data_IF_142117394322
#
_entry.id   IF_142117394322
#
_cell.length_a   1.000
_cell.length_b   1.000
_cell.length_c   1.000
_cell.angle_alpha   90.00
_cell.angle_beta   90.00
_cell.angle_gamma   90.00
#
_symmetry.space_group_name_H-M   'P 1'
#
loop_
_entity.id
_entity.type
_entity.pdbx_description
1 polymer ?
#
# COMPACT_ATOMS: atom_id res chain seq x y z
N UNK A 1 -7.70 -11.68 15.65
CA UNK A 1 -6.57 -10.80 14.96
C UNK A 1 -5.91 -10.77 16.47
N UNK A 2 -4.69 -11.20 16.72
CA UNK A 2 -4.15 -10.73 17.76
C UNK A 2 -2.41 -10.94 17.39
N UNK A 3 -1.63 -9.29 17.37
CA UNK A 3 -1.03 -9.10 17.10
C UNK A 3 0.33 -8.47 18.27
N UNK A 4 1.70 -9.06 18.75
CA UNK A 4 1.95 -8.70 19.58
C UNK A 4 3.36 -7.63 19.08
N UNK A 5 3.03 -6.33 20.04
CA UNK A 5 4.28 -5.05 19.58
C UNK A 5 5.25 -5.41 20.43
N UNK A 6 5.47 -6.47 21.12
CA UNK A 6 6.48 -6.71 21.93
C UNK A 6 7.67 -7.31 21.79
N UNK A 7 7.21 -8.46 19.98
CA UNK A 7 8.06 -9.12 19.38
C UNK A 7 8.86 -8.11 18.82
N UNK A 8 9.37 -8.81 18.19
CA UNK A 8 10.42 -8.30 16.53
C UNK A 8 9.59 -8.69 15.27
N UNK A 9 9.75 -7.32 14.88
CA UNK A 9 8.78 -6.88 13.38
C UNK A 9 8.43 -8.64 12.81
N UNK A 10 9.67 -9.65 12.59
CA UNK A 10 9.49 -10.59 11.49
C UNK A 10 8.64 -11.58 12.30
N UNK A 11 8.33 -11.76 13.73
CA UNK A 11 7.57 -12.35 14.36
C UNK A 11 6.12 -12.03 14.34
N UNK A 12 5.89 -10.68 14.19
CA UNK A 12 4.57 -9.70 13.90
C UNK A 12 4.13 -10.15 12.22
N UNK A 13 5.39 -10.09 11.69
CA UNK A 13 4.81 -10.14 10.20
C UNK A 13 4.60 -11.85 9.63
N UNK A 14 4.94 -12.86 10.45
CA UNK A 14 4.64 -14.12 10.55
C UNK A 14 3.05 -14.31 10.80
N UNK A 15 2.67 -13.59 12.38
CA UNK A 15 1.79 -13.47 12.66
C UNK A 15 0.42 -13.15 11.68
N UNK A 16 0.66 -12.07 11.22
CA UNK A 16 -0.03 -11.67 10.16
C UNK A 16 -0.14 -12.94 8.66
N UNK A 17 1.03 -13.35 8.52
CA UNK A 17 1.03 -14.23 7.43
C UNK A 17 0.01 -15.38 7.41
N UNK A 18 0.12 -16.10 8.86
CA UNK A 18 -0.72 -17.40 9.52
C UNK A 18 -1.66 -17.17 9.39
N UNK A 19 -2.21 -15.73 10.21
CA UNK A 19 -3.80 -15.79 10.19
C UNK A 19 -4.56 -15.35 8.67
N UNK A 20 -3.86 -15.04 7.68
CA UNK A 20 -4.33 -15.28 6.13
C UNK A 20 -4.46 -16.26 5.73
N UNK A 21 -2.90 -17.67 5.95
CA UNK A 21 -2.92 -18.55 5.52
C UNK A 21 -4.40 -19.76 6.21
N UNK A 22 -5.28 -19.29 7.04
CA UNK A 22 -6.20 -20.18 7.53
C UNK A 22 -7.17 -20.53 6.73
N UNK A 23 -7.47 -21.76 6.94
CA UNK A 23 -9.00 -21.93 6.57
C UNK A 23 -10.31 -22.07 6.72
N UNK A 24 -11.17 -21.58 5.98
CA UNK A 24 -12.59 -22.17 6.92
C UNK A 24 -12.91 -20.52 7.44
N UNK A 25 -11.90 -19.55 7.12
CA UNK A 25 -12.65 -18.58 7.61
C UNK A 25 -13.08 -17.27 6.50
N UNK A 26 -14.34 -17.09 7.47
CA UNK A 26 -15.48 -16.02 7.18
C UNK A 26 -14.77 -14.77 6.95
N UNK A 27 -14.04 -14.18 5.96
CA UNK A 27 -13.31 -12.89 5.69
C UNK A 27 -14.57 -11.98 5.79
N UNK A 28 -15.39 -11.68 5.55
CA UNK A 28 -16.30 -10.71 5.20
C UNK A 28 -16.74 -10.68 6.96
N UNK A 29 -16.62 -11.47 7.82
CA UNK A 29 -16.95 -11.40 8.72
C UNK A 29 -16.58 -9.58 9.48
N UNK A 30 -16.13 -8.81 10.90
CA UNK A 30 -15.50 -7.93 11.45
C UNK A 30 -14.48 -8.29 11.82
N UNK A 31 -13.26 -7.69 11.96
CA UNK A 31 -12.15 -8.60 12.53
C UNK A 31 -12.12 -7.98 13.72
N UNK A 32 -11.70 -8.79 14.94
CA UNK A 32 -11.19 -8.15 15.93
C UNK A 32 -9.92 -8.14 15.91
N UNK A 33 -9.24 -7.19 15.97
CA UNK A 33 -7.63 -6.81 16.20
C UNK A 33 -7.55 -6.66 17.53
N UNK A 34 -6.16 -7.11 18.44
CA UNK A 34 -5.94 -7.02 19.38
C UNK A 34 -4.33 -6.74 19.41
N UNK A 35 -3.74 -5.55 20.09
CA UNK A 35 -2.52 -5.08 19.93
C UNK A 35 -1.58 -5.39 21.19
N UNK A 36 -1.21 -6.75 21.70
CA UNK A 36 -0.50 -7.04 22.64
C UNK A 36 0.74 -6.04 22.94
N UNK A 37 0.69 -5.57 24.27
CA UNK A 37 1.84 -4.58 24.79
C UNK A 37 1.18 -3.20 24.77
N UNK A 38 0.21 -2.72 24.27
CA UNK A 38 0.45 -1.38 23.91
C UNK A 38 -1.63 -1.73 24.40
N UNK A 39 -2.47 -0.77 25.07
CA UNK A 39 -3.60 -0.49 25.85
C UNK A 39 -4.56 -0.20 24.70
N UNK A 40 -4.33 0.46 23.82
CA UNK A 40 -5.26 0.58 22.69
C UNK A 40 -6.19 -0.17 22.54
N UNK A 41 -7.63 0.00 21.77
CA UNK A 41 -8.93 -0.88 21.97
C UNK A 41 -10.08 0.25 21.11
N UNK A 42 -10.44 -1.10 20.06
CA UNK A 42 -11.22 -0.21 19.29
C UNK A 42 -11.04 0.33 18.06
N UNK A 43 -11.91 0.65 17.15
CA UNK A 43 -11.60 0.48 15.80
C UNK A 43 -10.35 1.36 14.88
N UNK A 44 -9.59 1.99 15.68
CA UNK A 44 -8.19 2.24 15.60
C UNK A 44 -7.23 1.41 14.91
N UNK A 45 -7.67 0.40 16.26
CA UNK A 45 -6.73 -0.67 16.31
C UNK A 45 -6.91 -1.94 14.96
N UNK A 46 -7.93 -1.78 14.93
CA UNK A 46 -8.35 -2.26 13.47
C UNK A 46 -7.99 -1.49 11.67
N UNK A 47 -8.00 -0.21 12.17
CA UNK A 47 -7.44 0.38 10.91
C UNK A 47 -5.82 0.30 10.43
N UNK A 48 -5.16 0.56 11.84
CA UNK A 48 -3.53 0.36 12.23
C UNK A 48 -3.41 -1.31 11.46
N UNK A 49 -4.30 -2.46 12.04
CA UNK A 49 -3.88 -3.41 10.89
C UNK A 49 -4.13 -3.35 9.69
N UNK A 50 -5.50 -2.88 9.21
CA UNK A 50 -5.39 -2.75 7.92
C UNK A 50 -4.83 -1.98 7.07
N UNK A 51 -3.72 -1.07 7.46
CA UNK A 51 -3.07 0.15 6.84
C UNK A 51 -1.48 -0.90 7.18
N UNK A 52 -1.30 -1.56 8.14
CA UNK A 52 0.24 -2.28 8.54
C UNK A 52 0.50 -3.80 7.12
N UNK A 53 -0.71 -4.55 7.04
CA UNK A 53 -0.76 -5.30 6.29
C UNK A 53 -0.89 -4.94 4.38
N UNK A 54 -1.57 -3.81 4.02
CA UNK A 54 -1.36 -2.83 3.12
C UNK A 54 -0.06 -2.47 3.03
N UNK A 55 0.97 -1.89 3.26
CA UNK A 55 1.97 -1.49 3.62
C UNK A 55 3.05 -2.44 2.97
N UNK A 56 3.12 -3.88 4.13
CA UNK A 56 3.47 -4.91 3.81
C UNK A 56 3.53 -5.21 2.43
N UNK A 57 1.93 -5.54 1.53
CA UNK A 57 2.10 -5.65 0.42
C UNK A 57 3.11 -4.69 -0.76
N UNK A 58 2.71 -3.74 -0.38
CA UNK A 58 3.27 -2.01 -0.98
C UNK A 58 5.12 -2.32 -1.31
N UNK A 59 5.09 -2.29 0.10
CA UNK A 59 6.86 -2.31 0.56
C UNK A 59 7.54 -3.36 0.66
N UNK A 60 7.36 -4.77 0.92
CA UNK A 60 7.37 -5.88 1.39
C UNK A 60 7.55 -5.96 2.83
N UNK A 61 7.63 -7.47 3.17
CA UNK A 61 8.05 -7.93 4.44
C UNK A 61 9.12 -8.36 4.97
N UNK A 62 9.42 -7.75 5.92
CA UNK A 62 11.12 -8.45 6.85
C UNK A 62 11.76 -9.21 7.23
N UNK A 63 10.56 -10.80 6.69
CA UNK A 63 10.94 -11.58 6.75
C UNK A 63 11.38 -12.11 5.71
N UNK A 64 12.72 -12.82 5.78
CA UNK A 64 13.68 -13.30 4.89
C UNK A 64 13.81 -14.47 4.14
N UNK A 65 12.46 -14.41 3.20
CA UNK A 65 12.23 -15.71 2.08
C UNK A 65 13.02 -15.78 1.48
N UNK A 66 14.59 -16.33 1.58
CA UNK A 66 15.65 -16.37 0.19
C UNK A 66 16.79 -15.94 0.84
N UNK A 67 16.92 -15.29 1.89
CA UNK A 67 17.97 -14.25 1.85
C UNK A 67 18.31 -12.72 1.29
N UNK A 68 16.71 -12.18 1.00
CA UNK A 68 17.25 -10.60 0.09
C UNK A 68 16.41 -9.96 1.48
N UNK A 69 16.47 -9.69 2.96
CA UNK A 69 16.43 -9.01 3.34
C UNK A 69 15.21 -8.37 3.61
N UNK A 70 14.83 -8.03 2.91
CA UNK A 70 12.97 -7.86 2.16
C UNK A 70 12.51 -8.48 1.44
N UNK A 71 11.32 -8.94 1.73
CA UNK A 71 10.53 -10.22 0.50
C UNK A 71 9.43 -9.21 0.27
N UNK A 72 9.83 -8.84 -1.30
CA UNK A 72 8.26 -8.10 -1.70
C UNK A 72 7.65 -9.02 -2.41
N UNK A 73 6.61 -9.03 -2.80
CA UNK A 73 5.38 -9.82 -3.38
C UNK A 73 5.21 -9.02 -5.14
N UNK A 74 5.39 -7.84 -5.07
CA UNK A 74 5.32 -6.86 -5.86
C UNK A 74 6.87 -6.22 -6.64
N UNK A 75 6.94 -6.02 -7.71
CA UNK A 75 8.34 -5.70 -8.38
C UNK A 75 7.93 -4.86 -9.75
N UNK A 76 8.70 -4.07 -9.93
CA UNK A 76 8.54 -2.85 -10.65
C UNK A 76 8.73 -1.55 -10.19
N UNK A 77 8.46 -0.34 -10.99
CA UNK A 77 8.20 1.00 -10.94
C UNK A 77 6.59 1.41 -10.34
N UNK A 78 6.46 2.30 -9.78
CA UNK A 78 5.42 3.23 -9.47
C UNK A 78 4.61 2.76 -10.73
N UNK A 79 3.38 2.57 -10.96
CA UNK A 79 2.04 2.16 -12.10
C UNK A 79 2.55 1.28 -12.98
N UNK A 80 3.50 0.17 -12.18
CA UNK A 80 3.87 -1.00 -13.30
C UNK A 80 4.35 -1.89 -12.29
N UNK A 81 3.83 -2.22 -11.43
CA UNK A 81 4.09 -2.81 -10.64
C UNK A 81 3.51 -4.69 -10.75
N UNK A 82 4.17 -5.62 -10.78
CA UNK A 82 3.65 -7.15 -11.05
C UNK A 82 4.31 -7.95 -9.83
N UNK A 83 3.08 -8.88 -9.90
CA UNK A 83 3.94 -9.96 -8.71
C UNK A 83 5.26 -10.69 -9.21
N UNK A 84 6.03 -10.95 -7.79
CA UNK A 84 7.42 -11.28 -7.90
C UNK A 84 7.51 -12.45 -8.68
N UNK A 85 7.96 -13.04 -9.70
CA UNK A 85 8.39 -14.30 -10.43
C UNK A 85 9.15 -15.35 -9.63
N UNK A 86 9.23 -14.80 -7.78
CA UNK A 86 9.71 -16.13 -7.36
C UNK A 86 8.89 -17.56 -7.08
N UNK A 87 9.65 -18.75 -7.18
CA UNK A 87 8.77 -19.81 -6.82
C UNK A 87 8.75 -19.90 -5.48
N UNK A 88 9.56 -19.41 -4.49
CA UNK A 88 9.21 -19.87 -2.80
C UNK A 88 7.82 -19.10 -2.77
N UNK A 89 7.73 -18.17 -2.99
CA UNK A 89 6.69 -17.62 -2.47
C UNK A 89 5.29 -17.84 -3.28
N UNK A 90 5.09 -18.38 -4.61
CA UNK A 90 3.89 -19.60 -4.93
C UNK A 90 3.98 -20.52 -3.85
N UNK A 91 4.94 -21.36 -3.78
CA UNK A 91 5.07 -22.69 -2.90
C UNK A 91 4.38 -21.83 -1.19
N UNK A 92 4.97 -21.24 -1.24
CA UNK A 92 4.02 -20.52 0.30
C UNK A 92 3.12 -20.09 0.28
N UNK A 93 2.21 -20.39 -0.81
CA UNK A 93 0.87 -19.58 -1.21
C UNK A 93 0.56 -18.18 -0.45
N UNK A 94 1.79 -16.95 -1.06
CA UNK A 94 2.22 -15.71 -0.26
C UNK A 94 0.96 -15.23 -1.06
N UNK A 95 0.66 -15.26 -2.53
CA UNK A 95 0.08 -14.65 -3.63
C UNK A 95 -1.82 -14.94 -2.85
N UNK A 96 -2.06 -16.05 -2.69
CA UNK A 96 -3.55 -16.26 -2.09
C UNK A 96 -3.72 -15.50 -0.47
N UNK A 97 -2.47 -15.69 0.15
CA UNK A 97 -2.37 -14.55 1.40
C UNK A 97 -2.74 -12.67 1.20
N UNK A 98 -1.93 -12.57 0.08
CA UNK A 98 -2.09 -11.36 -0.60
C UNK A 98 -3.65 -10.78 -1.10
N UNK A 99 -4.50 -11.73 -1.61
CA UNK A 99 -5.72 -11.83 -2.65
C UNK A 99 -6.44 -11.55 -1.23
N UNK A 100 -6.09 -12.62 -0.01
CA UNK A 100 -6.96 -12.29 1.31
C UNK A 100 -6.88 -10.61 1.63
N UNK A 101 -5.72 -10.29 2.00
CA UNK A 101 -5.34 -9.25 2.60
C UNK A 101 -5.56 -7.65 1.86
N UNK A 102 -5.74 -7.92 0.53
CA UNK A 102 -6.38 -7.28 -0.20
C UNK A 102 -7.81 -6.97 -0.35
N UNK A 103 -8.70 -8.15 0.08
CA UNK A 103 -9.76 -8.37 -0.06
C UNK A 103 -10.91 -8.10 1.25
N UNK A 104 -10.06 -8.23 2.27
CA UNK A 104 -10.09 -7.98 3.79
C UNK A 104 -10.52 -6.68 3.57
N UNK A 105 -9.16 -6.58 3.70
CA UNK A 105 -8.53 -3.81 3.76
C UNK A 105 -10.27 -3.71 2.79
N UNK A 106 -10.40 -3.85 1.62
CA UNK A 106 -11.44 -3.41 0.90
C UNK A 106 -12.90 -3.85 1.77
N UNK A 107 -13.17 -4.81 1.96
CA UNK A 107 -14.77 -5.34 2.57
C UNK A 107 -14.58 -4.31 4.43
N UNK A 108 -13.86 -3.71 4.57
CA UNK A 108 -13.77 -2.99 6.12
C UNK A 108 -13.50 -1.74 5.39
N UNK A 109 -13.36 -0.98 4.09
CA UNK A 109 -12.97 0.58 3.79
C UNK A 109 -11.73 0.79 4.19
N UNK A 110 -10.98 -0.32 3.82
CA UNK A 110 -9.65 0.00 4.53
C UNK A 110 -8.43 0.21 3.08
N UNK A 111 -7.51 0.74 3.05
CA UNK A 111 -6.45 1.04 2.27
C UNK A 111 -6.26 0.39 1.22
N UNK A 112 -6.39 0.47 -0.18
CA UNK A 112 -6.25 -0.11 -1.29
C UNK A 112 -4.63 -0.29 -1.74
N UNK A 113 -4.32 -1.28 -2.42
CA UNK A 113 -2.95 -1.43 -3.26
C UNK A 113 -2.89 -0.47 -4.27
N UNK A 114 -2.18 0.65 -4.40
CA UNK A 114 -1.56 1.08 -5.72
C UNK A 114 -0.69 0.83 -6.49
N UNK A 115 -0.64 1.52 -8.14
CA UNK A 115 0.58 1.38 -8.62
C UNK A 115 0.90 0.44 -9.34
N UNK A 116 -0.36 -0.89 -9.12
CA UNK A 116 -0.42 -2.18 -10.10
C UNK A 116 0.11 -1.70 -11.37
N UNK A 117 0.24 -2.36 -12.56
CA UNK A 117 0.30 -2.87 -14.00
C UNK A 117 -1.09 -2.45 -13.96
N UNK A 118 -1.43 -1.93 -15.14
CA UNK A 118 -2.98 -1.85 -16.06
C UNK A 118 -3.16 -3.36 -16.78
N UNK A 119 -1.95 -3.81 -17.31
CA UNK A 119 -1.78 -4.84 -18.07
C UNK A 119 -2.20 -5.86 -17.23
N UNK A 120 -1.46 -6.23 -16.24
CA UNK A 120 -1.89 -6.82 -14.84
C UNK A 120 -3.14 -7.02 -14.34
N UNK A 121 -3.48 -5.86 -14.14
CA UNK A 121 -5.07 -5.88 -12.86
C UNK A 121 -5.87 -5.95 -14.29
N UNK A 122 -6.13 -5.83 -15.41
CA UNK A 122 -6.61 -6.37 -16.76
C UNK A 122 -6.93 -7.98 -16.49
N UNK A 123 -5.69 -8.69 -16.67
CA UNK A 123 -5.74 -9.60 -16.59
C UNK A 123 -6.50 -10.23 -15.30
N UNK A 124 -6.06 -9.84 -14.24
CA UNK A 124 -6.43 -10.46 -12.75
C UNK A 124 -7.90 -10.59 -12.82
N UNK A 125 -8.38 -9.83 -12.92
CA UNK A 125 -9.94 -9.34 -12.99
C UNK A 125 -10.81 -10.00 -14.18
N UNK A 126 -10.33 -9.94 -15.47
CA UNK A 126 -11.62 -10.24 -16.38
C UNK A 126 -10.74 -10.53 -18.12
N UNK A 127 -9.97 -9.81 -17.95
CA UNK A 127 -8.95 -10.07 -18.83
C UNK A 127 -8.05 -10.98 -19.90
N UNK A 128 -7.83 -11.40 -20.66
CA UNK A 128 -7.51 -11.87 -21.12
C UNK A 128 -5.44 -11.80 -21.24
N UNK A 129 -4.43 -12.33 -21.96
CA UNK A 129 -3.26 -11.55 -21.83
C UNK A 129 -3.13 -11.23 -23.25
N UNK A 130 -3.79 -12.04 -24.19
CA UNK A 130 -3.72 -11.39 -25.30
C UNK A 130 -4.58 -10.47 -25.65
N UNK A 131 -5.22 -9.46 -24.64
CA UNK A 131 -5.71 -8.51 -24.84
C UNK A 131 -5.19 -7.07 -23.79
N UNK A 132 -4.43 -7.85 -23.26
CA UNK A 132 -3.59 -6.60 -22.56
C UNK A 132 -3.00 -5.58 -23.06
N UNK A 133 -2.71 -4.49 -22.83
CA UNK A 133 -2.09 -3.42 -23.56
C UNK A 133 -0.69 -3.09 -22.77
N UNK A 134 0.43 -3.39 -22.79
CA UNK A 134 1.57 -3.84 -21.80
C UNK A 134 2.49 -2.82 -22.38
N UNK A 135 3.03 -1.90 -21.81
CA UNK A 135 3.92 -1.23 -21.75
C UNK A 135 5.68 -1.74 -21.33
N UNK A 136 6.61 -1.11 -21.81
CA UNK A 136 8.09 -1.53 -21.49
C UNK A 136 8.28 -1.89 -20.12
N UNK A 137 7.96 -0.89 -19.48
CA UNK A 137 7.75 -0.61 -17.68
C UNK A 137 7.26 -1.54 -17.34
N UNK A 138 6.61 -2.02 -17.49
CA UNK A 138 5.54 -3.46 -16.80
C UNK A 138 6.78 -4.65 -16.27
N UNK A 139 8.19 -4.25 -17.20
CA UNK A 139 9.18 -5.65 -16.99
C UNK A 139 9.54 -5.03 -16.32
N UNK A 140 9.75 -5.98 -14.83
CA UNK A 140 10.22 -5.75 -13.63
C UNK A 140 11.78 -5.82 -13.92
N UNK A 141 12.90 -6.49 -14.92
CA UNK A 141 13.94 -6.89 -15.32
C UNK A 141 14.41 -6.22 -16.15
N UNK A 142 15.11 -5.25 -15.78
CA UNK A 142 15.87 -4.38 -16.54
C UNK A 142 16.80 -5.19 -17.34
N UNK A 143 17.35 -5.97 -17.14
CA UNK A 143 18.39 -6.17 -18.49
C UNK A 143 17.22 -7.41 -19.50
N UNK A 144 16.24 -7.61 -18.86
CA UNK A 144 15.50 -8.47 -19.80
C UNK A 144 14.96 -7.57 -20.60
N UNK A 145 14.35 -6.53 -20.23
CA UNK A 145 13.50 -5.22 -20.62
C UNK A 145 14.66 -4.45 -21.32
N UNK A 146 16.02 -4.45 -21.44
CA UNK A 146 16.79 -3.98 -22.11
C UNK A 146 17.03 -4.21 -23.38
N UNK A 147 16.82 -5.97 -23.30
CA UNK A 147 16.92 -6.91 -24.48
C UNK A 147 15.97 -6.81 -25.11
N UNK A 148 14.69 -6.83 -24.33
CA UNK A 148 13.87 -6.81 -25.57
C UNK A 148 13.58 -5.05 -26.33
N UNK A 149 13.59 -4.22 -25.74
CA UNK A 149 13.77 -2.97 -26.50
C UNK A 149 14.47 -2.83 -27.61
N UNK A 150 15.74 -3.52 -27.55
CA UNK A 150 16.45 -3.80 -29.15
C UNK A 150 15.67 -3.98 -30.23
N UNK A 151 14.65 -5.11 -30.02
CA UNK A 151 13.64 -5.47 -31.22
C UNK A 151 12.82 -3.61 -31.03
N UNK A 152 12.74 -2.94 -30.52
CA UNK A 152 11.76 -1.65 -31.08
C UNK A 152 12.09 -0.71 -31.92
N UNK A 153 13.16 -1.14 -32.78
CA UNK A 153 13.69 -0.10 -33.26
C UNK A 153 13.42 -0.65 -34.99
N UNK A 154 13.90 0.06 -35.70
CA UNK A 154 13.68 -0.08 -37.64
C UNK A 154 15.09 -0.62 -37.90
N UNK A 155 16.19 -0.25 -37.40
CA UNK A 155 17.20 -0.35 -37.74
C UNK A 155 18.11 -1.70 -37.71
N UNK A 156 18.68 -2.91 -38.45
CA UNK A 156 18.73 -4.30 -38.50
C UNK A 156 19.86 -3.96 -36.87
N UNK A 157 19.53 -5.07 -35.95
CA UNK A 157 20.62 -5.34 -35.01
C UNK A 157 21.76 -6.12 -35.44
N UNK A 158 23.24 -5.17 -34.77
CA UNK A 158 24.07 -5.52 -34.65
C UNK A 158 24.28 -7.40 -34.31
N UNK A 159 25.43 -7.56 -34.45
CA UNK A 159 26.05 -9.28 -34.09
C UNK A 159 26.05 -9.28 -32.49
N UNK A 160 26.32 -8.40 -31.79
CA UNK A 160 26.02 -8.45 -30.07
C UNK A 160 24.77 -8.48 -29.76
N UNK A 161 23.82 -7.06 -30.24
CA UNK A 161 22.21 -7.24 -30.16
C UNK A 161 21.38 -8.40 -30.53
N UNK A 162 21.85 -9.49 -32.08
CA UNK A 162 21.50 -10.03 -32.16
C UNK A 162 21.52 -11.89 -31.68
N UNK A 163 23.17 -11.68 -30.78
CA UNK A 163 23.23 -12.65 -29.92
C UNK A 163 22.32 -12.63 -28.98
N UNK A 164 22.39 -11.47 -27.99
CA UNK A 164 21.51 -11.14 -26.79
C UNK A 164 20.06 -11.71 -27.01
N UNK A 165 19.74 -10.94 -28.08
CA UNK A 165 17.63 -11.01 -28.03
C UNK A 165 17.99 -12.72 -28.61
N UNK A 166 18.68 -13.52 -29.39
CA UNK A 166 18.79 -14.75 -29.58
C UNK A 166 18.75 -15.64 -27.81
N UNK A 167 19.76 -15.74 -27.14
CA UNK A 167 19.74 -16.11 -26.32
C UNK A 167 18.40 -15.95 -25.56
N UNK A 168 17.98 -15.04 -25.08
CA UNK A 168 16.89 -14.84 -24.92
C UNK A 168 15.54 -15.67 -25.16
N UNK A 169 15.54 -15.39 -26.80
CA UNK A 169 14.36 -16.34 -27.40
C UNK A 169 14.39 -17.96 -27.13
N UNK A 170 15.79 -18.06 -27.34
CA UNK A 170 15.94 -19.32 -26.97
C UNK A 170 15.98 -20.05 -25.48
N UNK A 171 15.75 -19.08 -24.35
CA UNK A 171 15.72 -19.68 -23.16
C UNK A 171 14.25 -19.97 -23.12
N UNK A 172 13.16 -19.21 -23.65
CA UNK A 172 11.79 -19.45 -23.47
C UNK A 172 11.45 -20.01 -24.79
N UNK A 173 12.14 -20.60 -25.66
CA UNK A 173 11.34 -21.86 -26.93
C UNK A 173 10.86 -21.25 -27.87
N UNK A 174 11.88 -19.39 -27.96
CA UNK A 174 11.18 -18.58 -29.45
C UNK A 174 11.76 -18.97 -30.64
N UNK A 175 11.64 -18.42 -31.46
CA UNK A 175 12.41 -18.70 -32.63
C UNK A 175 13.29 -17.59 -32.60
N UNK A 176 14.70 -17.86 -33.41
CA UNK A 176 15.18 -16.54 -33.17
C UNK A 176 14.73 -15.13 -34.19
N UNK A 177 15.69 -14.18 -33.70
CA UNK A 177 15.01 -12.82 -34.30
C UNK A 177 15.57 -12.32 -36.05
N UNK A 178 14.33 -11.88 -36.75
CA UNK A 178 14.68 -12.10 -38.24
C UNK A 178 14.11 -10.43 -38.33
N UNK A 179 14.50 -10.05 -39.49
CA UNK A 179 13.10 -8.91 -39.99
C UNK A 179 12.31 -8.57 -39.73
N UNK A 180 11.75 -9.98 -40.34
CA UNK A 180 9.91 -10.07 -40.90
C UNK A 180 9.15 -10.48 -39.33
N UNK A 181 9.80 -11.27 -38.10
CA UNK A 181 9.56 -11.66 -36.73
C UNK A 181 9.27 -10.46 -36.04
N UNK A 182 10.26 -9.85 -36.07
CA UNK A 182 10.62 -8.75 -34.91
C UNK A 182 9.88 -8.31 -34.45
N UNK A 183 8.76 -7.39 -34.84
CA UNK A 183 7.54 -6.56 -34.17
C UNK A 183 6.68 -8.29 -33.28
N UNK A 184 6.53 -9.24 -33.88
CA UNK A 184 5.69 -10.18 -33.28
C UNK A 184 6.76 -10.80 -31.87
N UNK A 185 7.87 -11.10 -31.75
CA UNK A 185 8.93 -11.09 -30.90
C UNK A 185 8.84 -10.08 -29.80
N UNK A 186 9.14 -8.67 -30.15
CA UNK A 186 9.22 -7.65 -29.33
C UNK A 186 7.63 -7.92 -28.03
N UNK A 187 6.46 -8.38 -28.94
CA UNK A 187 5.12 -8.47 -28.07
C UNK A 187 5.17 -9.61 -27.16
N UNK A 188 5.73 -10.88 -28.18
CA UNK A 188 5.77 -12.14 -27.03
C UNK A 188 6.87 -11.92 -26.23
N UNK A 189 8.09 -11.47 -26.35
CA UNK A 189 9.04 -11.40 -25.10
C UNK A 189 8.28 -10.49 -24.15
N UNK A 190 7.81 -9.47 -24.66
CA UNK A 190 6.94 -9.05 -22.96
C UNK A 190 5.67 -9.48 -22.36
N UNK A 191 5.44 -10.06 -23.50
CA UNK A 191 4.11 -10.36 -23.12
C UNK A 191 4.09 -11.98 -21.90
N UNK A 192 5.38 -12.76 -22.02
CA UNK A 192 5.77 -13.21 -21.59
C UNK A 192 6.58 -12.93 -19.82
N UNK A 193 7.22 -12.02 -20.56
CA UNK A 193 8.06 -11.37 -19.36
C UNK A 193 7.38 -10.90 -18.61
N UNK A 194 6.34 -10.75 -18.88
CA UNK A 194 4.89 -9.60 -17.92
C UNK A 194 4.21 -10.50 -17.61
N UNK A 195 3.51 -10.98 -17.85
CA UNK A 195 2.10 -12.03 -17.74
C UNK A 195 2.43 -13.64 -17.73
N UNK A 196 3.19 -14.14 -18.95
CA UNK A 196 3.57 -14.96 -18.91
C UNK A 196 3.88 -16.58 -17.52
N UNK A 197 5.27 -15.54 -17.06
CA UNK A 197 5.99 -16.14 -16.08
C UNK A 197 4.85 -15.71 -14.79
N UNK A 198 3.54 -15.22 -14.75
CA UNK A 198 3.13 -15.02 -13.76
C UNK A 198 1.45 -15.50 -13.74
N UNK A 199 1.23 -16.26 -14.38
CA UNK A 199 0.22 -17.24 -14.60
C UNK A 199 -0.39 -17.88 -12.91
N UNK A 200 0.76 -18.52 -12.79
CA UNK A 200 0.45 -18.92 -11.39
C UNK A 200 -0.13 -18.09 -9.99
N UNK A 201 0.76 -16.92 -9.95
CA UNK A 201 0.64 -15.27 -8.98
C UNK A 201 -0.73 -15.64 -9.20
N UNK A 202 -1.02 -14.84 -10.32
CA UNK A 202 -2.59 -14.42 -10.67
C UNK A 202 -3.35 -15.38 -10.41
N UNK A 203 -3.20 -16.64 -10.52
CA UNK A 203 -4.19 -17.46 -10.12
C UNK A 203 -4.26 -17.64 -8.67
N UNK A 204 -3.47 -17.72 -7.85
CA UNK A 204 -3.33 -17.98 -6.53
C UNK A 204 -3.93 -16.30 -5.51
N UNK A 205 -3.46 -15.13 -6.31
CA UNK A 205 -4.30 -13.63 -5.74
C UNK A 205 -5.87 -13.95 -6.35
N UNK A 206 -5.90 -14.47 -7.44
CA UNK A 206 -7.40 -14.43 -7.69
C UNK A 206 -8.48 -15.13 -6.67
N UNK A 207 -7.74 -16.44 -6.57
CA UNK A 207 -8.11 -17.46 -4.95
C UNK A 207 -7.94 -16.58 -3.99
N UNK A 208 -7.41 -15.43 -3.90
CA UNK A 208 -7.47 -15.16 -2.50
C UNK A 208 -8.66 -14.12 -2.25
N UNK A 209 -9.01 -13.59 -3.36
CA UNK A 209 -9.89 -12.11 -3.29
C UNK A 209 -11.25 -13.06 -3.79
N UNK A 210 -11.22 -13.80 -4.36
CA UNK A 210 -12.56 -15.42 -4.22
C UNK A 210 -12.97 -15.89 -2.42
N UNK A 211 -11.63 -15.96 -1.85
CA UNK A 211 -12.04 -16.68 -0.43
C UNK A 211 -12.59 -15.16 0.65
N UNK A 212 -12.35 -13.85 -0.04
CA UNK A 212 -13.27 -13.05 0.77
C UNK A 212 -14.75 -12.66 -0.25
N UNK A 213 -14.99 -13.31 -0.91
CA UNK A 213 -15.96 -13.20 -1.73
C UNK A 213 -16.21 -11.31 -2.34
N UNK A 214 -14.93 -11.10 -2.78
CA UNK A 214 -14.89 -9.48 -3.55
C UNK A 214 -14.58 -9.72 -4.68
N UNK A 215 -14.30 -10.79 -5.37
CA UNK A 215 -13.72 -10.96 -6.84
C UNK A 215 -15.22 -10.66 -7.22
N UNK A 216 -15.96 -11.69 -7.18
CA UNK A 216 -17.54 -11.39 -7.78
C UNK A 216 -17.61 -10.06 -7.98
N UNK A 217 -17.73 -9.31 -7.03
CA UNK A 217 -18.25 -7.84 -6.81
C UNK A 217 -17.53 -7.13 -7.89
N UNK A 218 -15.94 -6.93 -7.70
CA UNK A 218 -15.07 -6.43 -8.50
C UNK A 218 -15.52 -6.69 -10.19
N UNK A 219 -15.89 -7.93 -10.53
CA UNK A 219 -16.00 -8.05 -12.30
C UNK A 219 -17.91 -7.99 -12.46
N UNK A 220 -18.50 -7.48 -11.58
CA UNK A 220 -19.71 -7.03 -11.86
C UNK A 220 -19.77 -5.47 -11.59
N UNK A 221 -18.91 -5.16 -11.46
CA UNK A 221 -18.90 -3.53 -10.88
C UNK A 221 -17.81 -3.08 -11.21
N UNK A 222 -17.87 -2.26 -12.29
CA UNK A 222 -16.24 -1.55 -13.30
C UNK A 222 -16.28 -0.05 -12.86
N UNK A 223 -17.36 0.62 -11.94
CA UNK A 223 -16.89 1.77 -11.32
C UNK A 223 -16.45 1.53 -10.21
N UNK A 224 -16.52 0.06 -9.68
CA UNK A 224 -15.14 0.25 -8.21
C UNK A 224 -13.89 0.36 -8.63
N UNK A 225 -13.19 1.15 -8.42
CA UNK A 225 -11.76 1.86 -8.13
C UNK A 225 -10.84 1.08 -6.94
N UNK A 226 -10.72 -0.52 -7.30
CA UNK A 226 -9.64 -1.30 -6.45
C UNK A 226 -8.48 -1.22 -6.36
N UNK A 227 -7.59 -1.09 -7.34
CA UNK A 227 -6.70 -1.17 -7.57
C UNK A 227 -6.06 0.22 -8.63
N UNK A 228 -6.16 1.45 -7.11
CA UNK A 228 -5.68 2.81 -7.97
C UNK A 228 -4.44 2.85 -8.30
N UNK A 229 -4.23 4.11 -9.22
CA UNK A 229 -3.10 4.79 -9.53
C UNK A 229 -2.61 5.19 -8.53
N UNK A 230 -1.25 5.04 -8.28
CA UNK A 230 -0.12 6.25 -7.44
C UNK A 230 -0.39 7.38 -7.54
N UNK A 231 -0.96 8.27 -8.73
CA UNK A 231 -1.43 9.56 -8.52
C UNK A 231 -2.81 9.70 -8.16
N UNK A 232 -3.76 8.63 -8.01
CA UNK A 232 -5.07 8.64 -6.88
C UNK A 232 -4.94 7.80 -5.77
N UNK A 233 -4.17 7.05 -5.57
CA UNK A 233 -3.74 7.19 -3.81
C UNK A 233 -2.87 8.48 -3.27
N UNK A 234 -2.99 9.55 -3.96
CA UNK A 234 -2.18 10.44 -3.75
C UNK A 234 -3.07 11.44 -2.28
N UNK A 235 -2.22 11.52 -1.42
CA UNK A 235 -2.97 12.88 -0.42
C UNK A 235 -2.61 14.40 -0.54
N UNK A 236 -3.63 14.81 -0.37
CA UNK A 236 -2.79 16.41 -1.07
C UNK A 236 -3.74 17.18 -0.10
N UNK A 237 -2.91 18.39 0.12
CA UNK A 237 -3.53 19.48 1.86
C UNK A 237 -4.89 19.93 1.24
N UNK A 238 -5.45 20.29 0.22
CA UNK A 238 -7.11 20.36 0.04
C UNK A 238 -7.78 19.08 0.36
N UNK A 239 -7.74 18.18 0.08
CA UNK A 239 -8.30 17.21 0.47
C UNK A 239 -8.60 17.25 1.98
N UNK A 240 -7.30 16.77 2.05
CA UNK A 240 -7.63 16.69 4.10
C UNK A 240 -7.97 17.77 5.00
N UNK A 241 -7.63 19.30 4.37
CA UNK A 241 -8.03 20.17 4.99
C UNK A 241 -10.01 20.50 4.71
N UNK A 242 -10.60 19.74 3.85
CA UNK A 242 -12.00 20.03 3.86
C UNK A 242 -12.54 18.98 4.41
N UNK A 243 -12.08 17.84 5.51
CA UNK A 243 -12.46 17.19 6.37
C UNK A 243 -12.21 17.03 7.45
N UNK A 244 -11.51 18.38 8.11
CA UNK A 244 -11.20 18.34 9.12
C UNK A 244 -12.28 20.20 9.77
N UNK A 245 -12.88 19.09 11.25
CA UNK A 245 -14.42 20.21 11.76
C UNK A 245 -13.14 21.00 12.52
N UNK A 246 -12.89 22.00 12.25
CA UNK A 246 -12.47 22.99 13.87
C UNK A 246 -13.04 23.30 14.37
N UNK A 247 -12.68 24.25 15.53
CA UNK A 247 -12.48 23.32 16.75
C UNK A 247 -13.61 22.62 17.21
N UNK A 248 -13.65 21.60 18.42
CA UNK A 248 -14.62 21.13 19.15
C UNK A 248 -13.76 21.75 20.68
N UNK A 249 -14.87 21.74 22.02
CA UNK A 249 -14.33 21.99 22.89
C UNK A 249 -14.41 20.45 23.46
N UNK A 250 -13.18 20.39 24.28
CA UNK A 250 -12.91 19.22 25.13
C UNK A 250 -14.12 18.82 25.90
N UNK A 251 -14.23 17.55 25.45
CA UNK A 251 -15.23 17.15 27.11
C UNK A 251 -14.47 16.67 28.05
N UNK A 252 -13.41 16.94 28.34
CA UNK A 252 -12.55 16.93 29.69
C UNK A 252 -12.62 17.78 30.47
N UNK A 253 -13.47 17.82 31.05
CA UNK A 253 -13.84 18.87 32.95
C UNK A 253 -12.40 19.12 33.24
N UNK A 254 -11.01 18.17 33.43
CA UNK A 254 -10.20 19.00 33.95
C UNK A 254 -9.20 20.16 33.00
N UNK A 255 -9.64 20.03 31.19
CA UNK A 255 -8.58 21.23 30.76
C UNK A 255 -9.55 22.46 30.95
N UNK A 256 -8.58 23.36 31.63
CA UNK A 256 -8.84 25.09 31.18
C UNK A 256 -9.42 25.43 29.93
N UNK A 257 -10.37 26.54 29.91
CA UNK A 257 -10.87 26.51 28.50
C UNK A 257 -9.23 27.43 28.06
N UNK A 258 -9.41 27.26 26.89
CA UNK A 258 -7.57 27.54 25.98
C UNK A 258 -9.00 29.07 25.07
N UNK A 259 -8.16 30.25 25.59
CA UNK A 259 -8.28 31.73 24.60
C UNK A 259 -8.30 31.42 23.48
N UNK A 260 -9.40 31.75 22.81
CA UNK A 260 -9.61 32.04 21.08
C UNK A 260 -8.33 32.02 20.71
N UNK A 261 -7.61 33.14 20.55
CA UNK A 261 -6.86 33.63 20.22
C UNK A 261 -5.85 32.58 20.23
N UNK A 262 -5.59 30.97 21.05
CA UNK A 262 -4.92 30.10 21.39
C UNK A 262 -5.13 29.10 20.20
N UNK A 263 -6.31 29.00 20.29
CA UNK A 263 -7.51 28.04 19.54
C UNK A 263 -6.84 28.46 18.03
N UNK A 264 -6.46 29.66 17.65
CA UNK A 264 -6.49 30.25 16.26
C UNK A 264 -4.92 29.70 16.13
N UNK A 265 -4.33 29.95 17.04
CA UNK A 265 -3.27 30.19 16.42
C UNK A 265 -2.86 28.87 16.42
N UNK A 266 -3.06 27.42 17.00
CA UNK A 266 -2.56 26.21 17.01
C UNK A 266 -3.32 25.53 15.75
N UNK A 267 -4.18 26.07 15.59
CA UNK A 267 -5.06 25.68 14.44
C UNK A 267 -4.41 26.16 13.02
N UNK A 268 -4.22 27.29 13.21
CA UNK A 268 -3.42 27.57 11.75
C UNK A 268 -1.99 27.18 11.37
N UNK A 269 -0.97 26.97 12.83
CA UNK A 269 -0.19 25.75 12.29
C UNK A 269 -0.39 24.87 12.19
N UNK A 270 -1.11 24.09 12.52
CA UNK A 270 -1.77 22.50 11.87
C UNK A 270 -2.37 22.79 9.78
N UNK A 271 -3.10 24.07 10.11
CA UNK A 271 -2.92 24.22 8.40
C UNK A 271 -2.13 24.79 7.55
N UNK A 272 -1.09 25.36 8.19
CA UNK A 272 0.52 26.17 7.83
C UNK A 272 0.97 24.42 7.58
N UNK A 273 0.76 23.31 8.61
CA UNK A 273 1.81 22.07 8.57
C UNK A 273 1.09 21.56 7.15
N UNK A 274 -0.14 21.28 6.79
CA UNK A 274 -0.48 20.42 6.28
C UNK A 274 -0.83 20.96 4.18
N UNK A 275 -0.37 22.30 4.25
CA UNK A 275 -0.10 23.42 3.07
C UNK A 275 1.32 23.46 2.74
N UNK A 276 2.42 22.91 3.51
CA UNK A 276 3.29 22.84 3.38
C UNK A 276 4.22 21.30 3.43
N UNK A 277 3.59 20.10 4.00
CA UNK A 277 3.88 18.87 4.41
C UNK A 277 3.89 17.97 2.27
N UNK A 278 4.66 17.13 2.62
CA UNK A 278 4.96 16.19 1.72
C UNK A 278 4.33 15.31 1.86
N UNK A 279 3.08 14.79 0.77
CA UNK A 279 1.46 13.48 0.50
C UNK A 279 2.46 12.49 1.40
N UNK A 280 3.62 12.09 1.73
CA UNK A 280 3.91 11.14 2.79
C UNK A 280 3.83 11.46 4.20
N UNK A 281 4.19 13.04 4.37
CA UNK A 281 3.93 13.34 6.04
C UNK A 281 2.62 13.53 5.95
N UNK A 282 1.92 14.31 5.26
CA UNK A 282 0.34 13.62 5.30
C UNK A 282 -0.29 12.58 5.32
N UNK A 283 0.00 11.45 4.64
CA UNK A 283 -0.37 10.05 5.05
C UNK A 283 -0.04 9.45 6.57
N UNK A 284 1.17 10.22 6.65
CA UNK A 284 1.88 9.80 8.53
C UNK A 284 0.99 10.65 9.48
N UNK A 285 0.68 12.06 9.34
CA UNK A 285 -0.43 12.66 10.05
C UNK A 285 -1.84 11.89 9.81
N UNK A 286 -2.59 11.78 8.92
CA UNK A 286 -3.87 10.85 8.90
C UNK A 286 -3.09 9.59 9.72
N UNK A 287 -2.76 8.47 9.65
CA UNK A 287 -2.20 7.26 10.04
C UNK A 287 -2.11 7.91 11.65
N UNK A 288 -1.25 8.69 11.96
CA UNK A 288 -1.03 8.92 13.21
C UNK A 288 -2.77 9.21 13.94
N UNK A 289 -3.47 10.19 13.32
CA UNK A 289 -4.95 11.09 13.82
C UNK A 289 -5.76 9.77 13.54
N UNK A 290 -5.84 8.97 12.69
CA UNK A 290 -7.48 7.85 12.73
C UNK A 290 -6.70 6.89 12.51
N UNK A 291 -5.58 6.46 12.71
CA UNK A 291 -4.94 4.92 12.51
C UNK A 291 -4.75 4.33 10.91
N UNK A 292 -5.00 5.28 9.94
CA UNK A 292 -4.72 4.69 8.66
C UNK A 292 -4.21 5.91 7.59
N UNK A 293 -4.06 5.76 6.45
CA UNK A 293 -4.36 6.32 5.45
C UNK A 293 -5.26 7.18 4.50
N UNK A 294 -6.32 6.88 5.23
CA UNK A 294 -7.91 7.08 4.90
C UNK A 294 -8.65 8.10 5.55
N UNK A 295 -8.97 9.27 4.66
CA UNK A 295 -9.87 10.15 5.33
C UNK A 295 -11.28 9.45 5.75
N UNK A 296 -11.03 10.36 6.98
CA UNK A 296 -12.65 9.86 7.64
C UNK A 296 -13.75 11.51 7.72
N UNK A 297 -14.86 10.95 7.70
CA UNK A 297 -15.69 11.59 8.31
C UNK A 297 -16.16 12.22 9.94
N UNK A 298 -15.72 13.56 9.98
CA UNK A 298 -16.04 14.20 11.31
C UNK A 298 -14.52 14.15 11.51
N UNK A 299 -13.22 14.47 11.08
CA UNK A 299 -11.95 14.60 11.84
C UNK A 299 -12.02 15.92 12.24
N UNK A 300 -12.04 15.97 13.84
CA UNK A 300 -11.85 16.78 15.05
C UNK A 300 -10.64 17.23 15.01
N UNK A 301 -10.08 18.29 15.77
CA UNK A 301 -9.18 18.90 16.67
C UNK A 301 -9.38 19.92 17.73
N UNK A 302 -8.99 19.17 18.97
CA UNK A 302 -9.24 19.89 20.40
C UNK A 302 -7.83 20.10 20.33
N UNK A 303 -7.73 21.17 21.14
CA UNK A 303 -6.74 21.70 22.12
C UNK A 303 -6.57 21.49 23.31
N UNK A 304 -5.32 21.03 23.53
CA UNK A 304 -5.70 20.11 25.09
C UNK A 304 -4.21 20.53 26.15
N UNK A 305 -4.10 20.50 27.03
CA UNK A 305 -2.99 20.53 28.01
C UNK A 305 -1.87 18.97 28.03
N UNK A 306 -1.02 19.26 27.11
CA UNK A 306 -0.37 17.91 26.93
C UNK A 306 1.43 18.44 26.16
N UNK A 307 2.50 17.56 26.55
CA UNK A 307 3.08 18.25 26.21
C UNK A 307 3.81 17.88 24.81
N UNK A 308 3.07 16.80 24.18
CA UNK A 308 3.07 16.34 22.78
C UNK A 308 1.76 16.35 21.78
N UNK A 309 1.79 16.23 20.97
CA UNK A 309 0.48 15.64 20.43
C UNK A 309 -0.27 14.27 20.10
N UNK A 310 -1.21 14.27 20.55
CA UNK A 310 -2.03 13.05 21.05
C UNK A 310 -3.42 12.76 19.84
N UNK A 311 -3.40 11.21 19.83
CA UNK A 311 -4.38 11.14 18.89
C UNK A 311 -5.66 10.35 19.86
N UNK A 312 -6.98 10.27 19.32
CA UNK A 312 -7.90 9.47 19.65
C UNK A 312 -8.84 9.22 18.49
N UNK A 313 -7.46 7.81 17.95
CA UNK A 313 -7.69 7.46 16.42
C UNK A 313 -9.31 6.92 16.42
N UNK A 314 -10.15 5.87 17.40
CA UNK A 314 -11.51 5.48 17.34
C UNK A 314 -12.48 6.22 17.59
N UNK A 315 -12.23 7.99 17.64
CA UNK A 315 -13.08 8.84 17.79
C UNK A 315 -12.94 10.10 16.79
N UNK A 316 -11.42 9.55 15.36
CA UNK A 316 -10.59 10.79 14.96
C UNK A 316 -10.44 12.04 15.25
N UNK A 317 -10.24 12.25 16.33
CA UNK A 317 -9.64 13.46 17.18
C UNK A 317 -8.23 13.62 17.41
N UNK A 318 -7.41 14.71 16.99
CA UNK A 318 -6.25 14.66 16.97
C UNK A 318 -6.37 16.14 18.30
N UNK A 319 -5.37 15.71 18.93
CA UNK A 319 -5.32 16.42 19.87
C UNK A 319 -4.14 17.49 20.46
N UNK A 320 -4.13 18.58 20.11
CA UNK A 320 -2.78 19.69 20.29
C UNK A 320 -2.46 20.53 21.62
N UNK A 321 -1.32 20.63 21.60
CA UNK A 321 -0.76 20.94 22.77
C UNK A 321 -0.76 22.54 22.44
N UNK A 322 -1.60 22.82 23.67
CA UNK A 322 -1.71 25.07 23.70
C UNK A 322 -0.25 25.33 23.58
N UNK A 323 1.10 24.90 24.39
CA UNK A 323 1.94 25.59 24.74
C UNK A 323 2.60 26.05 23.67
N UNK A 324 2.29 25.62 22.23
CA UNK A 324 3.52 26.04 21.36
C UNK A 324 3.11 27.57 21.48
N UNK A 325 4.50 27.97 20.77
CA UNK A 325 4.50 29.69 20.84
C UNK A 325 5.20 30.06 19.46
N UNK A 326 5.66 28.91 18.51
CA UNK A 326 6.01 28.90 17.32
C UNK A 326 5.63 27.84 15.89
N UNK A 327 5.48 28.18 15.36
CA UNK A 327 5.41 27.10 13.75
C UNK A 327 6.41 26.33 13.83
N UNK A 328 7.71 26.66 14.31
CA UNK A 328 8.74 25.42 14.26
C UNK A 328 9.21 24.46 15.24
N UNK A 329 8.35 25.15 16.63
CA UNK A 329 8.48 24.07 17.91
C UNK A 329 7.09 23.19 17.40
N UNK A 330 5.76 23.50 16.90
CA UNK A 330 5.00 22.76 16.58
C UNK A 330 4.98 21.72 15.90
N UNK A 331 5.37 21.97 14.83
CA UNK A 331 6.08 21.12 13.60
C UNK A 331 7.04 20.01 14.11
N UNK A 332 8.01 20.25 14.71
CA UNK A 332 8.98 20.02 15.40
C UNK A 332 8.29 18.71 16.41
N UNK A 333 7.30 18.97 16.82
CA UNK A 333 6.76 18.42 18.21
C UNK A 333 5.86 17.19 17.13
N UNK A 334 5.30 17.64 16.69
CA UNK A 334 4.09 17.07 15.35
C UNK A 334 4.95 16.20 14.54
N UNK A 335 6.38 16.17 14.04
CA UNK A 335 6.65 15.48 12.99
C UNK A 335 7.17 14.29 13.79
N UNK A 336 7.61 14.39 15.40
CA UNK A 336 8.13 13.20 15.92
C UNK A 336 7.12 12.70 16.80
N UNK A 337 6.07 12.86 16.69
CA UNK A 337 5.04 11.90 16.54
C UNK A 337 4.27 10.61 15.90
N UNK A 338 3.44 11.88 14.26
CA UNK A 338 3.62 10.94 13.34
C UNK A 338 4.83 10.16 13.03
N UNK A 339 6.14 10.28 13.27
CA UNK A 339 7.23 9.28 13.18
C UNK A 339 7.38 7.96 13.90
N UNK A 340 6.28 7.92 14.92
CA UNK A 340 6.09 6.48 15.97
C UNK A 340 4.78 5.79 15.68
N UNK A 341 4.33 6.15 14.74
CA UNK A 341 2.69 5.20 14.31
C UNK A 341 3.67 3.84 13.84
N UNK A 342 4.38 3.56 13.34
CA UNK A 342 5.23 1.99 13.38
C UNK A 342 5.48 1.11 14.83
N UNK A 343 5.29 1.86 15.55
CA UNK A 343 5.69 1.43 17.26
C UNK A 343 4.02 1.06 17.89
N UNK A 344 2.72 1.62 17.40
CA UNK A 344 1.18 1.45 18.12
C UNK A 344 1.14 3.11 18.38
N UNK A 345 0.01 3.09 19.29
CA UNK A 345 -0.46 4.21 19.37
C UNK A 345 -0.22 4.25 21.32
N UNK A 346 0.84 5.60 21.34
CA UNK A 346 1.23 6.20 22.48
C UNK A 346 2.34 5.69 23.01
N UNK A 347 3.31 4.81 22.18
CA UNK A 347 4.74 4.88 22.31
C UNK A 347 5.13 6.39 21.58
N UNK A 348 5.58 6.89 22.56
CA UNK A 348 6.27 8.49 22.00
C UNK A 348 7.62 8.69 23.08
#
# INVERSE_FOLDING_TARGET
MCMDLRTCAEEQERQLINFYKQRNVEWACPVKCQLEGDAAVGDGVTRHFFSTILEKLKYGFSLNLGNTGVTCLFEGQPDHLVPSSSQFLIESDLFLVAGRMLGHSFLHGGPCLAGLSRAFVHVLLQGSQDTATLQLEDCPDVDIRETINLLSGQSPLNEDQSSKVLDLCLSWDLPGPTEENRRWLYERLLSHAVLGRRVRQIKQLKRGLKDTCVWPRLTERKDVVFFPKESEDSCTPEMLLSHISCPRESDDEDDEEYSADMKERITGYLKQFIETASSKDLKNLLKFWVGWEQMEENMAVEIVKSDLPKSSSCFCILRLPGHYNSFQSFNKGLMMCIGTCKYGFGHV
#
